data_IF_441609765819
#
_entry.id   IF_441609765819
#
_cell.length_a   1.000
_cell.length_b   1.000
_cell.length_c   1.000
_cell.angle_alpha   90.00
_cell.angle_beta   90.00
_cell.angle_gamma   90.00
#
_symmetry.space_group_name_H-M   'P 1'
#
loop_
_entity.id
_entity.type
_entity.pdbx_description
1 polymer ?
#
# COMPACT_ATOMS: atom_id res chain seq x y z
N UNK A 1 78.44 -21.66 31.60
CA UNK A 1 77.48 -21.32 30.88
C UNK A 1 76.32 -22.94 30.50
N UNK A 2 75.43 -22.25 31.36
CA UNK A 2 74.37 -23.22 30.97
C UNK A 2 73.29 -23.27 29.75
N UNK A 3 73.97 -24.05 28.76
CA UNK A 3 73.23 -24.07 27.70
C UNK A 3 71.29 -24.48 27.74
N UNK A 4 70.51 -23.99 27.56
CA UNK A 4 69.03 -24.34 27.64
C UNK A 4 68.71 -25.67 26.85
N UNK A 5 68.26 -26.44 27.56
CA UNK A 5 67.99 -27.89 26.53
C UNK A 5 66.59 -27.23 26.35
N UNK A 6 66.04 -27.21 24.92
CA UNK A 6 65.15 -26.66 24.60
C UNK A 6 64.45 -28.39 24.17
N UNK A 7 63.53 -28.44 24.84
CA UNK A 7 62.54 -29.94 24.79
C UNK A 7 61.60 -29.86 23.35
N UNK A 8 62.33 -30.51 22.02
CA UNK A 8 61.53 -30.55 20.72
C UNK A 8 59.89 -31.50 21.33
N UNK A 9 59.79 -32.48 22.22
CA UNK A 9 58.50 -32.98 21.93
C UNK A 9 57.65 -31.67 23.19
N UNK A 10 58.00 -31.16 24.19
CA UNK A 10 57.48 -30.31 24.49
C UNK A 10 56.61 -29.24 23.01
N UNK A 11 57.22 -28.32 22.67
CA UNK A 11 57.30 -27.90 22.04
C UNK A 11 56.50 -28.10 20.75
N UNK A 12 56.72 -29.95 20.30
CA UNK A 12 55.33 -30.51 19.59
C UNK A 12 54.08 -30.65 20.16
N UNK A 13 54.07 -30.64 21.01
CA UNK A 13 52.57 -31.01 21.65
C UNK A 13 52.17 -30.23 22.37
N UNK A 14 52.39 -28.77 22.40
CA UNK A 14 52.08 -27.21 22.82
C UNK A 14 51.42 -26.82 21.21
N UNK A 15 52.49 -26.94 20.16
CA UNK A 15 52.45 -26.79 19.06
C UNK A 15 50.62 -27.25 18.36
N UNK A 16 50.55 -28.78 18.51
CA UNK A 16 49.68 -29.68 18.25
C UNK A 16 48.01 -29.35 18.85
N UNK A 17 49.01 -28.99 20.00
CA UNK A 17 47.16 -28.65 21.15
C UNK A 17 46.79 -27.19 20.90
N UNK A 18 47.71 -26.13 20.93
CA UNK A 18 47.40 -24.98 19.78
C UNK A 18 46.98 -24.90 18.54
N UNK A 19 47.81 -25.30 17.80
CA UNK A 19 46.65 -25.66 16.43
C UNK A 19 45.37 -26.62 16.84
N UNK A 20 45.06 -27.39 17.17
CA UNK A 20 44.09 -28.27 17.54
C UNK A 20 42.72 -27.02 18.17
N UNK A 21 42.90 -26.27 19.02
CA UNK A 21 42.48 -25.27 19.78
C UNK A 21 41.85 -24.43 18.50
N UNK A 22 43.25 -23.65 18.30
CA UNK A 22 43.01 -22.45 17.48
C UNK A 22 41.72 -23.04 16.04
N UNK A 23 41.78 -24.00 15.60
CA UNK A 23 41.04 -24.54 14.25
C UNK A 23 39.77 -24.77 14.80
N UNK A 24 39.62 -25.25 16.33
CA UNK A 24 38.21 -25.62 16.74
C UNK A 24 37.30 -24.39 17.44
N UNK A 25 38.31 -22.84 17.80
CA UNK A 25 37.72 -22.05 17.61
C UNK A 25 37.41 -21.28 16.36
N UNK A 26 38.12 -21.49 15.30
CA UNK A 26 37.64 -21.33 14.09
C UNK A 26 36.74 -21.72 13.15
N UNK A 27 36.92 -22.72 13.46
CA UNK A 27 35.18 -23.63 13.11
C UNK A 27 34.40 -23.46 14.34
N UNK A 28 34.22 -23.55 14.93
CA UNK A 28 32.73 -23.01 16.16
C UNK A 28 32.61 -22.01 15.69
N UNK A 29 33.44 -20.87 15.93
CA UNK A 29 32.66 -19.30 16.10
C UNK A 29 32.58 -19.01 14.56
N UNK A 30 33.54 -19.68 13.19
CA UNK A 30 33.46 -19.10 12.05
C UNK A 30 32.15 -19.73 11.44
N UNK A 31 31.70 -21.42 11.96
CA UNK A 31 30.37 -21.81 11.05
C UNK A 31 29.20 -21.08 12.22
N UNK A 32 29.52 -21.08 13.01
CA UNK A 32 27.95 -20.04 13.89
C UNK A 32 28.28 -18.23 13.39
N UNK A 33 29.02 -18.10 12.88
CA UNK A 33 29.42 -16.55 12.47
C UNK A 33 28.47 -16.79 10.57
N UNK A 34 29.03 -17.86 9.99
CA UNK A 34 28.32 -18.23 8.69
C UNK A 34 26.65 -18.95 9.05
N UNK A 35 26.70 -19.17 9.51
CA UNK A 35 25.01 -19.85 9.80
C UNK A 35 24.19 -18.52 10.72
N UNK A 36 24.72 -17.98 11.27
CA UNK A 36 24.22 -16.63 11.66
C UNK A 36 23.59 -15.41 10.40
N UNK A 37 24.87 -15.19 9.81
CA UNK A 37 25.08 -14.59 8.68
C UNK A 37 23.93 -14.93 7.99
N UNK A 38 23.63 -16.31 7.14
CA UNK A 38 22.68 -16.85 6.23
C UNK A 38 21.09 -16.46 6.77
N UNK A 39 21.15 -16.90 7.89
CA UNK A 39 19.57 -16.66 8.55
C UNK A 39 19.40 -15.28 8.60
N UNK A 40 20.21 -14.41 8.54
CA UNK A 40 19.81 -12.59 8.60
C UNK A 40 19.71 -12.16 7.16
N UNK A 41 20.66 -12.86 6.33
CA UNK A 41 20.14 -12.08 4.91
C UNK A 41 19.02 -13.14 4.55
N UNK A 42 18.33 -14.02 4.97
CA UNK A 42 17.22 -14.78 4.66
C UNK A 42 16.20 -13.99 4.87
N UNK A 43 16.69 -13.65 6.63
CA UNK A 43 15.24 -12.85 6.99
C UNK A 43 15.37 -10.95 6.73
N UNK A 44 15.90 -10.80 5.98
CA UNK A 44 16.50 -9.49 5.34
C UNK A 44 15.81 -9.70 3.92
N UNK A 45 15.66 -9.93 3.12
CA UNK A 45 14.91 -11.13 1.99
C UNK A 45 13.65 -11.36 2.02
N UNK A 46 13.03 -12.07 3.47
CA UNK A 46 11.97 -11.95 3.64
C UNK A 46 11.13 -10.74 3.46
N UNK A 47 11.79 -9.97 4.74
CA UNK A 47 11.10 -8.87 4.83
C UNK A 47 11.11 -7.84 3.51
N UNK A 48 12.02 -7.85 2.95
CA UNK A 48 12.19 -7.42 1.37
C UNK A 48 10.75 -7.22 0.93
N UNK A 49 10.35 -8.42 0.89
CA UNK A 49 9.24 -9.34 -0.11
C UNK A 49 8.30 -8.74 0.28
N UNK A 50 7.92 -8.73 1.80
CA UNK A 50 6.63 -8.63 2.51
C UNK A 50 6.60 -6.96 2.30
N UNK A 51 7.31 -6.37 2.27
CA UNK A 51 7.63 -4.54 2.05
C UNK A 51 6.93 -4.43 0.60
N UNK A 52 7.49 -4.75 -0.31
CA UNK A 52 7.34 -4.64 -1.85
C UNK A 52 5.87 -5.01 -2.32
N UNK A 53 5.70 -6.40 -1.51
CA UNK A 53 3.93 -7.05 -1.93
C UNK A 53 3.12 -6.04 -1.18
N UNK A 54 3.31 -5.33 0.31
CA UNK A 54 2.47 -4.81 0.57
C UNK A 54 1.69 -3.93 -0.20
N UNK A 55 3.07 -2.78 -0.45
CA UNK A 55 3.59 -1.87 -1.38
C UNK A 55 2.58 -1.75 -2.63
N UNK A 56 2.40 -3.06 -3.48
CA UNK A 56 1.96 -3.25 -4.61
C UNK A 56 0.34 -3.60 -4.19
N UNK A 57 -0.20 -4.25 -2.97
CA UNK A 57 -1.36 -4.23 -2.45
C UNK A 57 -2.03 -3.16 -1.82
N UNK A 58 -1.27 -2.28 -1.36
CA UNK A 58 -1.68 -0.67 -1.24
C UNK A 58 -2.06 0.14 -2.80
N UNK A 59 -1.19 0.16 -3.70
CA UNK A 59 -1.37 0.53 -5.05
C UNK A 59 -2.40 0.00 -5.87
N UNK A 60 -2.67 -1.58 -5.77
CA UNK A 60 -3.72 -1.80 -6.39
C UNK A 60 -4.91 -1.23 -5.53
N UNK A 61 -5.36 -1.27 -4.31
CA UNK A 61 -6.29 -0.62 -3.56
C UNK A 61 -6.78 0.96 -4.39
N UNK A 62 -5.59 2.15 -3.93
CA UNK A 62 -5.47 3.42 -4.57
C UNK A 62 -6.18 3.42 -5.93
N UNK A 63 -5.40 2.53 -6.62
CA UNK A 63 -6.02 2.69 -8.32
C UNK A 63 -6.97 2.19 -8.34
N UNK A 64 -7.63 1.30 -7.60
CA UNK A 64 -9.31 1.07 -7.27
C UNK A 64 -10.02 2.31 -6.75
N UNK A 65 -9.49 2.52 -5.81
CA UNK A 65 -10.24 4.21 -5.27
C UNK A 65 -10.27 5.00 -6.14
N UNK A 66 -8.95 5.62 -7.00
CA UNK A 66 -8.86 6.50 -8.26
C UNK A 66 -9.90 6.19 -9.30
N UNK A 67 -10.23 5.18 -9.68
CA UNK A 67 -11.44 4.71 -10.51
C UNK A 67 -12.44 5.18 -10.23
N UNK A 68 -12.96 4.70 -9.07
CA UNK A 68 -13.97 5.31 -8.42
C UNK A 68 -14.79 6.38 -7.80
N UNK A 69 -13.69 7.63 -7.84
CA UNK A 69 -13.33 8.57 -7.49
C UNK A 69 -13.97 9.25 -9.14
N UNK A 70 -13.42 8.72 -10.06
CA UNK A 70 -13.57 9.54 -11.88
C UNK A 70 -14.91 9.05 -12.15
N UNK A 71 -15.22 7.57 -11.67
CA UNK A 71 -16.99 7.40 -11.77
C UNK A 71 -17.95 8.54 -11.17
N UNK A 72 -17.51 8.96 -10.02
CA UNK A 72 -18.22 9.52 -9.08
C UNK A 72 -18.30 11.21 -9.88
N UNK A 73 -17.05 11.57 -10.10
CA UNK A 73 -17.00 12.58 -11.12
C UNK A 73 -17.62 13.15 -12.22
N UNK A 74 -17.75 11.87 -12.69
CA UNK A 74 -18.30 12.16 -14.11
C UNK A 74 -19.77 12.08 -14.08
N UNK A 75 -20.56 11.16 -12.98
CA UNK A 75 -21.66 11.31 -12.42
C UNK A 75 -22.55 12.22 -12.00
N UNK A 76 -21.68 13.19 -10.96
CA UNK A 76 -21.32 14.57 -10.67
C UNK A 76 -21.72 15.53 -11.94
N UNK A 77 -21.00 15.74 -12.99
CA UNK A 77 -20.90 16.52 -13.99
C UNK A 77 -21.67 16.02 -14.46
N UNK A 78 -22.18 14.71 -15.14
CA UNK A 78 -23.54 15.17 -15.75
C UNK A 78 -24.83 15.38 -15.40
N UNK A 79 -24.62 15.58 -14.35
CA UNK A 79 -26.61 15.47 -13.39
C UNK A 79 -26.24 17.03 -13.29
N UNK A 80 -24.59 17.59 -12.75
CA UNK A 80 -24.60 19.36 -12.61
C UNK A 80 -24.70 20.45 -13.63
N UNK A 81 -24.43 19.25 -15.00
CA UNK A 81 -24.51 20.35 -15.79
C UNK A 81 -26.07 20.22 -16.48
N UNK A 82 -26.83 19.39 -15.98
CA UNK A 82 -28.27 19.51 -16.38
C UNK A 82 -28.98 20.47 -15.17
N UNK A 83 -28.56 20.45 -14.03
CA UNK A 83 -29.07 21.38 -13.02
C UNK A 83 -29.37 22.54 -13.07
N UNK A 84 -30.53 23.40 -12.48
CA UNK A 84 -31.43 22.95 -11.92
C UNK A 84 -33.06 22.88 -12.79
N UNK A 85 -32.80 22.98 -13.84
CA UNK A 85 -33.65 23.20 -14.75
C UNK A 85 -34.36 21.56 -15.39
N UNK A 86 -33.36 20.74 -16.02
CA UNK A 86 -33.51 20.14 -16.64
C UNK A 86 -32.99 18.48 -15.67
N UNK A 87 -33.06 18.69 -14.40
CA UNK A 87 -33.09 17.34 -13.88
C UNK A 87 -34.33 16.19 -14.58
N UNK A 88 -35.33 16.93 -14.30
CA UNK A 88 -36.35 15.71 -14.70
C UNK A 88 -36.28 14.83 -16.69
N UNK A 89 -35.44 15.59 -17.15
CA UNK A 89 -34.91 14.83 -18.48
C UNK A 89 -33.91 14.02 -18.18
N UNK A 90 -33.26 13.39 -16.73
CA UNK A 90 -32.38 12.41 -16.42
C UNK A 90 -32.91 11.55 -15.75
N UNK A 91 -32.49 9.75 -16.77
CA UNK A 91 -33.08 9.07 -16.39
C UNK A 91 -33.21 8.43 -15.00
N UNK A 92 -34.42 7.87 -14.43
CA UNK A 92 -34.32 7.63 -12.64
C UNK A 92 -33.34 7.07 -12.27
N UNK A 93 -32.86 5.98 -13.05
CA UNK A 93 -31.75 4.92 -12.49
C UNK A 93 -30.47 6.03 -12.14
N UNK A 94 -30.07 7.17 -13.25
CA UNK A 94 -29.18 8.18 -12.74
C UNK A 94 -29.21 8.63 -11.70
N UNK A 95 -30.20 9.11 -11.53
CA UNK A 95 -30.59 10.32 -10.35
C UNK A 95 -30.93 9.35 -9.00
N UNK A 96 -30.92 7.99 -9.05
CA UNK A 96 -30.95 7.09 -8.29
C UNK A 96 -29.42 6.54 -7.71
N UNK A 97 -28.96 6.08 -8.65
CA UNK A 97 -27.04 6.32 -8.57
C UNK A 97 -26.33 7.27 -7.88
N UNK A 98 -26.68 8.46 -8.36
CA UNK A 98 -26.44 9.58 -7.75
C UNK A 98 -26.90 9.60 -5.99
N UNK A 99 -28.00 9.59 -6.03
CA UNK A 99 -28.51 9.58 -4.72
C UNK A 99 -27.62 8.53 -3.61
N UNK A 100 -27.11 7.10 -4.48
CA UNK A 100 -26.71 5.93 -3.48
C UNK A 100 -25.44 6.37 -3.36
N UNK A 101 -24.63 7.11 -4.63
CA UNK A 101 -23.12 7.73 -4.41
C UNK A 101 -22.71 8.94 -3.35
N UNK A 102 -24.00 9.52 -2.81
CA UNK A 102 -23.68 10.47 -2.26
C UNK A 102 -24.02 10.27 -0.66
N UNK A 103 -24.86 8.66 -0.76
CA UNK A 103 -24.93 8.41 1.04
C UNK A 103 -24.22 7.25 1.47
N UNK A 104 -23.77 6.76 0.67
CA UNK A 104 -22.74 6.05 0.93
C UNK A 104 -21.20 6.58 1.56
N UNK A 105 -20.68 6.13 3.06
CA UNK A 105 -19.48 6.06 3.54
C UNK A 105 -18.21 5.63 2.03
N UNK A 106 -17.45 7.23 2.32
CA UNK A 106 -16.34 7.17 1.61
C UNK A 106 -15.12 6.35 2.52
N UNK A 107 -14.98 5.04 2.80
CA UNK A 107 -14.09 4.15 3.64
C UNK A 107 -12.72 4.20 3.01
N UNK A 108 -11.84 4.34 3.45
CA UNK A 108 -10.58 3.79 3.31
C UNK A 108 -10.07 2.70 4.32
N UNK A 109 -10.09 1.46 4.27
CA UNK A 109 -9.30 0.77 4.81
C UNK A 109 -7.86 0.31 4.75
N UNK A 110 -6.66 1.66 5.72
CA UNK A 110 -5.29 1.42 6.02
C UNK A 110 -4.87 0.33 6.83
N UNK A 111 -4.03 -0.65 6.45
CA UNK A 111 -3.26 -1.56 7.13
C UNK A 111 -1.90 -0.65 7.05
N UNK A 112 -1.53 -0.94 8.37
CA UNK A 112 -0.37 -0.17 8.68
C UNK A 112 0.50 -1.34 9.32
N UNK A 113 0.03 -2.64 9.31
CA UNK A 113 1.17 -3.95 9.87
C UNK A 113 2.54 -3.81 9.31
N UNK A 114 2.02 -3.69 8.08
CA UNK A 114 3.56 -3.71 6.91
C UNK A 114 4.45 -2.82 7.63
N UNK A 115 4.46 -1.73 7.11
CA UNK A 115 4.72 -0.34 7.34
C UNK A 115 5.23 -0.21 8.90
N UNK A 116 4.57 -0.85 9.92
CA UNK A 116 5.19 -0.98 10.98
C UNK A 116 6.37 -2.25 11.40
N UNK A 117 5.60 -3.17 10.72
CA UNK A 117 6.54 -4.38 10.66
C UNK A 117 8.06 -3.97 9.79
N UNK A 118 7.79 -3.37 8.87
CA UNK A 118 9.00 -3.14 8.45
C UNK A 118 10.12 -1.91 8.99
N UNK A 119 9.35 -0.39 9.78
CA UNK A 119 10.02 0.18 10.87
C UNK A 119 10.57 -0.32 11.71
N UNK A 120 9.97 -1.22 12.95
CA UNK A 120 10.31 -2.03 13.69
C UNK A 120 11.49 -2.64 13.40
N UNK A 121 11.96 -3.14 12.16
CA UNK A 121 12.61 -4.16 11.73
C UNK A 121 13.78 -3.08 11.13
N UNK A 122 13.98 -1.69 10.79
CA UNK A 122 14.54 -1.11 10.22
C UNK A 122 16.12 -1.27 10.81
N UNK A 123 16.21 -1.35 12.08
CA UNK A 123 17.85 -1.25 12.77
C UNK A 123 18.80 -2.58 12.78
N UNK A 124 17.59 -3.55 12.17
CA UNK A 124 18.02 -5.07 11.74
C UNK A 124 18.45 -4.52 10.73
N UNK A 125 17.97 -3.94 9.64
CA UNK A 125 18.90 -3.97 8.29
C UNK A 125 19.85 -2.81 8.12
N UNK A 126 19.86 -1.98 9.10
CA UNK A 126 20.75 -1.04 9.08
C UNK A 126 22.62 -1.53 8.42
N UNK A 127 22.55 -2.80 9.56
CA UNK A 127 23.36 -3.57 8.99
C UNK A 127 23.90 -4.71 7.87
N UNK A 128 22.49 -4.26 6.82
CA UNK A 128 22.74 -4.68 5.33
C UNK A 128 22.84 -3.75 4.57
N UNK A 129 24.28 -3.32 4.07
CA UNK A 129 24.55 -2.48 3.14
C UNK A 129 23.92 -1.37 2.23
N UNK A 130 22.67 -1.99 1.89
CA UNK A 130 21.71 -0.91 1.55
C UNK A 130 20.74 0.09 1.63
N UNK A 131 21.36 0.69 2.54
CA UNK A 131 20.94 2.14 3.10
C UNK A 131 19.46 2.75 1.80
N UNK A 132 20.10 2.90 0.76
CA UNK A 132 19.06 3.66 -0.83
C UNK A 132 18.05 2.79 -0.43
N UNK A 133 17.78 1.26 -0.68
CA UNK A 133 16.89 0.65 -0.72
C UNK A 133 16.03 0.73 0.37
N UNK A 134 16.16 0.45 1.75
CA UNK A 134 15.65 1.28 2.96
C UNK A 134 15.06 2.34 2.87
N UNK A 135 15.81 3.92 2.30
CA UNK A 135 15.19 5.14 1.88
C UNK A 135 14.11 4.84 0.95
N UNK A 136 14.27 4.05 -0.17
CA UNK A 136 13.35 4.23 -0.98
C UNK A 136 11.94 3.40 -0.37
N UNK A 137 11.89 2.30 -0.23
CA UNK A 137 10.98 1.71 0.91
C UNK A 137 10.27 2.67 1.95
N UNK A 138 10.91 3.06 2.60
CA UNK A 138 10.41 4.03 3.07
C UNK A 138 9.36 5.24 2.46
N UNK A 139 10.15 5.81 1.09
CA UNK A 139 9.72 6.97 0.76
C UNK A 139 8.19 6.61 0.38
N UNK A 140 8.13 5.18 -0.13
CA UNK A 140 6.85 4.27 -1.07
C UNK A 140 5.65 4.60 0.39
N UNK A 141 6.35 4.25 1.81
CA UNK A 141 5.29 4.57 2.83
C UNK A 141 4.75 5.70 3.05
N UNK A 142 6.32 6.67 3.07
CA UNK A 142 5.57 7.69 3.22
C UNK A 142 4.58 8.92 2.08
N UNK A 143 4.81 8.60 0.82
CA UNK A 143 4.08 8.72 -0.52
C UNK A 143 2.57 8.13 0.01
N UNK A 144 2.68 6.82 -0.30
CA UNK A 144 1.13 6.26 0.47
C UNK A 144 0.34 6.85 1.35
N UNK A 145 1.06 7.22 2.68
CA UNK A 145 0.39 7.63 3.84
C UNK A 145 -0.33 8.97 3.30
N UNK A 146 0.81 9.87 2.58
CA UNK A 146 0.26 11.64 1.93
C UNK A 146 -0.96 11.14 1.18
N UNK A 147 -1.13 10.51 0.21
CA UNK A 147 -2.43 9.70 -0.65
C UNK A 147 -3.26 9.30 0.20
N UNK A 148 -3.11 8.65 1.57
CA UNK A 148 -4.45 8.23 2.47
C UNK A 148 -4.90 9.23 2.91
N UNK A 149 -4.21 10.24 3.57
CA UNK A 149 -4.58 11.99 3.91
C UNK A 149 -5.15 12.68 3.56
N UNK A 150 -4.95 12.54 1.83
CA UNK A 150 -5.77 13.48 0.85
C UNK A 150 -6.89 12.83 0.70
N UNK A 151 -6.99 11.52 0.52
CA UNK A 151 -8.12 10.73 0.68
C UNK A 151 -9.39 11.26 1.85
N UNK A 152 -9.03 11.16 2.74
CA UNK A 152 -9.05 10.82 4.11
C UNK A 152 -10.31 12.31 3.72
N UNK A 153 -9.45 13.54 3.26
CA UNK A 153 -9.78 15.00 3.31
C UNK A 153 -11.22 15.10 1.87
N UNK A 154 -11.04 13.96 0.98
CA UNK A 154 -12.32 14.29 0.23
C UNK A 154 -13.25 13.76 0.64
N UNK A 155 -12.84 12.57 1.99
CA UNK A 155 -13.84 12.16 2.17
C UNK A 155 -14.84 12.52 3.72
N UNK A 156 -14.01 13.63 4.32
CA UNK A 156 -14.43 14.07 5.36
C UNK A 156 -15.35 15.28 4.48
N UNK A 157 -15.26 16.25 3.04
CA UNK A 157 -15.78 16.65 2.68
C UNK A 157 -17.51 16.17 2.05
N UNK A 158 -17.22 14.44 2.12
CA UNK A 158 -18.33 14.39 1.66
C UNK A 158 -19.20 13.82 2.89
N UNK A 159 -18.51 13.56 3.95
CA UNK A 159 -19.57 13.73 4.97
C UNK A 159 -20.12 15.16 5.34
N UNK A 160 -19.36 15.94 5.34
CA UNK A 160 -20.32 16.81 5.62
C UNK A 160 -20.64 17.58 4.82
N UNK A 161 -21.10 17.54 3.06
CA UNK A 161 -21.87 17.39 2.36
C UNK A 161 -23.52 17.24 2.48
N UNK A 162 -23.05 15.59 2.73
CA UNK A 162 -24.24 14.83 3.14
C UNK A 162 -24.67 15.08 4.86
N UNK A 163 -24.64 15.04 5.64
CA UNK A 163 -25.10 15.54 7.02
C UNK A 163 -25.35 16.99 6.90
N UNK A 164 -25.06 18.12 5.60
CA UNK A 164 -25.48 19.33 5.69
C UNK A 164 -27.01 18.66 4.90
N UNK A 165 -26.50 18.51 3.71
CA UNK A 165 -27.83 18.04 3.21
C UNK A 165 -29.24 17.63 3.57
N UNK A 166 -28.71 16.37 4.25
CA UNK A 166 -29.58 15.96 5.35
C UNK A 166 -30.75 17.15 6.30
N UNK A 167 -29.60 17.66 6.56
CA UNK A 167 -29.67 18.55 7.68
C UNK A 167 -31.16 19.86 6.67
N UNK A 168 -30.68 20.15 5.62
CA UNK A 168 -31.36 21.22 4.61
C UNK A 168 -32.68 20.55 4.60
N UNK A 169 -32.60 19.20 4.29
CA UNK A 169 -33.89 18.50 3.69
C UNK A 169 -35.32 17.95 4.61
N UNK A 170 -34.54 18.00 5.55
CA UNK A 170 -35.64 17.86 6.78
C UNK A 170 -36.15 18.75 7.61
N UNK A 171 -35.25 20.33 7.36
CA UNK A 171 -35.68 21.41 7.64
C UNK A 171 -36.63 22.21 6.73
N UNK A 172 -37.24 21.61 5.27
CA UNK A 172 -38.62 21.53 4.37
C UNK A 172 -39.37 21.39 5.05
N UNK A 173 -40.39 22.11 5.59
CA UNK A 173 -42.00 22.15 5.91
C UNK A 173 -42.94 21.54 4.91
N UNK A 174 -42.84 21.85 3.33
CA UNK A 174 -43.73 21.08 2.19
C UNK A 174 -42.45 19.77 1.48
N UNK A 175 -42.56 18.60 1.93
CA UNK A 175 -41.79 17.42 1.22
C UNK A 175 -42.10 17.75 -0.08
N UNK A 176 -41.03 17.27 -1.22
CA UNK A 176 -41.45 16.76 -2.52
C UNK A 176 -40.61 15.42 -2.79
N UNK A 177 -41.77 14.34 -2.69
CA UNK A 177 -41.31 13.14 -2.48
C UNK A 177 -40.14 12.51 -3.75
N UNK A 178 -40.51 13.31 -4.25
CA UNK A 178 -39.45 12.51 -5.91
C UNK A 178 -37.96 13.15 -5.59
N UNK A 179 -37.18 11.75 -6.11
CA UNK A 179 -35.71 12.12 -5.93
C UNK A 179 -35.19 12.96 -6.52
N UNK A 180 -35.62 13.51 -8.03
CA UNK A 180 -34.70 14.80 -8.07
C UNK A 180 -34.80 16.24 -7.27
N UNK A 181 -36.08 16.08 -6.11
CA UNK A 181 -35.93 17.55 -5.32
C UNK A 181 -34.72 17.08 -4.25
N UNK A 182 -34.41 15.79 -3.51
CA UNK A 182 -33.52 15.64 -2.84
C UNK A 182 -32.14 16.08 -3.57
N UNK A 183 -31.47 15.63 -4.69
CA UNK A 183 -30.22 16.13 -5.28
C UNK A 183 -30.53 17.73 -5.63
N UNK A 184 -31.68 18.63 -6.09
CA UNK A 184 -31.26 20.04 -5.97
C UNK A 184 -31.16 20.44 -5.19
N UNK A 185 -31.14 19.65 -3.83
CA UNK A 185 -31.25 20.38 -2.52
C UNK A 185 -29.95 20.15 -1.99
N UNK A 186 -28.87 18.87 -2.76
CA UNK A 186 -27.92 18.37 -2.80
C UNK A 186 -26.52 19.11 -3.28
N UNK A 187 -27.30 19.49 -4.81
CA UNK A 187 -26.43 20.27 -5.34
C UNK A 187 -26.19 21.59 -5.02
N UNK A 188 -27.81 22.51 -4.24
CA UNK A 188 -28.00 23.72 -4.03
C UNK A 188 -26.51 24.15 -3.15
N UNK A 189 -26.39 22.80 -2.11
CA UNK A 189 -26.08 22.91 -1.10
C UNK A 189 -24.42 23.31 -0.91
N UNK A 190 -24.21 24.68 -0.30
CA UNK A 190 -22.95 25.15 -0.22
C UNK A 190 -21.73 23.90 0.24
N UNK A 191 -22.20 22.86 1.25
CA UNK A 191 -21.00 21.75 1.77
C UNK A 191 -20.92 21.07 0.59
N UNK A 192 -21.78 20.72 -0.24
CA UNK A 192 -21.98 19.77 -1.58
C UNK A 192 -20.86 20.72 -2.59
N UNK A 193 -21.07 21.40 -2.60
CA UNK A 193 -20.47 22.69 -3.89
C UNK A 193 -18.68 22.73 -3.51
N UNK A 194 -18.33 22.62 -2.19
CA UNK A 194 -17.10 22.54 -1.49
C UNK A 194 -16.56 21.07 -1.99
N UNK A 195 -16.85 20.56 -1.78
CA UNK A 195 -17.16 18.67 -1.80
C UNK A 195 -16.38 18.71 -2.97
N UNK A 196 -17.64 18.92 -4.17
CA UNK A 196 -17.20 19.16 -5.66
C UNK A 196 -15.92 19.25 -6.26
N UNK A 197 -15.79 20.64 -5.50
CA UNK A 197 -14.63 21.53 -5.89
C UNK A 197 -13.00 20.02 -5.36
N UNK A 198 -13.38 19.78 -4.26
CA UNK A 198 -12.13 19.26 -3.80
C UNK A 198 -11.88 17.75 -4.13
N UNK A 199 -12.92 17.45 -4.49
CA UNK A 199 -13.37 15.85 -4.91
C UNK A 199 -12.39 16.06 -6.22
N UNK A 200 -12.87 16.84 -7.58
CA UNK A 200 -12.52 17.12 -8.86
C UNK A 200 -10.70 17.60 -9.06
N UNK A 201 -10.37 18.01 -7.92
CA UNK A 201 -9.22 18.25 -7.69
C UNK A 201 -8.44 17.16 -7.78
N UNK A 202 -8.62 16.44 -6.56
CA UNK A 202 -8.27 15.05 -6.27
C UNK A 202 -8.41 13.92 -7.14
N UNK A 203 -9.65 14.07 -8.10
CA UNK A 203 -9.88 12.92 -9.26
C UNK A 203 -8.58 13.41 -9.95
N UNK A 204 -8.14 14.21 -10.03
CA UNK A 204 -6.52 14.65 -10.95
C UNK A 204 -5.43 14.46 -10.29
N UNK A 205 -5.19 14.50 -8.98
CA UNK A 205 -3.98 14.69 -8.49
C UNK A 205 -3.83 12.88 -7.76
N UNK A 206 -4.77 12.54 -7.71
CA UNK A 206 -4.71 11.23 -6.82
C UNK A 206 -3.95 10.08 -7.92
N UNK A 207 -4.24 9.78 -8.96
CA UNK A 207 -3.72 9.19 -9.88
C UNK A 207 -2.32 9.23 -10.32
N UNK A 208 -2.14 10.70 -10.23
CA UNK A 208 -0.49 10.94 -10.43
C UNK A 208 0.39 10.24 -9.16
N UNK A 209 0.13 10.70 -8.05
CA UNK A 209 0.61 9.87 -6.91
C UNK A 209 1.07 8.80 -6.84
N UNK A 210 -0.19 7.83 -6.99
CA UNK A 210 -0.28 6.47 -7.00
C UNK A 210 0.91 5.45 -7.96
N UNK A 211 0.82 6.85 -9.57
CA UNK A 211 1.39 6.14 -10.69
C UNK A 211 2.66 6.50 -10.09
N UNK A 212 3.00 7.48 -9.37
CA UNK A 212 4.49 7.50 -8.80
C UNK A 212 4.99 6.65 -8.06
N UNK A 213 4.07 6.36 -7.00
CA UNK A 213 4.32 5.46 -6.42
C UNK A 213 4.49 3.99 -6.97
N UNK A 214 3.79 3.49 -8.04
CA UNK A 214 4.44 2.22 -8.57
C UNK A 214 5.49 2.20 -9.31
N UNK A 215 5.74 3.62 -9.46
CA UNK A 215 7.06 3.53 -10.70
C UNK A 215 7.84 3.59 -9.69
N UNK A 216 8.04 4.39 -8.46
CA UNK A 216 9.13 3.92 -7.03
C UNK A 216 9.23 2.37 -6.64
N UNK A 217 7.98 1.85 -6.49
CA UNK A 217 7.82 0.20 -6.07
C UNK A 217 8.62 -0.48 -7.12
N UNK A 218 8.42 -0.69 -8.39
CA UNK A 218 8.97 -1.01 -9.45
C UNK A 218 10.06 -0.95 -10.01
N UNK A 219 11.05 0.33 -9.77
CA UNK A 219 12.80 0.67 -8.77
C UNK A 219 13.14 -0.30 -7.78
N UNK A 220 12.08 -0.21 -6.78
CA UNK A 220 12.49 -1.27 -6.12
C UNK A 220 12.71 -2.45 -6.17
N UNK A 221 11.60 -3.32 -7.25
CA UNK A 221 11.89 -4.29 -7.63
C UNK A 221 12.79 -4.66 -8.28
N UNK A 222 13.27 -4.04 -9.28
CA UNK A 222 14.40 -3.70 -10.33
C UNK A 222 15.50 -3.65 -9.33
N UNK A 223 16.21 -3.59 -8.22
CA UNK A 223 17.25 -2.68 -7.67
C UNK A 223 17.14 -4.16 -6.59
N UNK A 224 16.28 -5.05 -6.33
CA UNK A 224 16.66 -6.45 -5.49
C UNK A 224 16.18 -7.26 -6.48
N UNK A 225 15.85 -7.23 -7.26
CA UNK A 225 16.22 -8.37 -8.39
C UNK A 225 14.89 -9.74 -7.52
N UNK A 226 14.05 -9.09 -6.70
CA UNK A 226 12.43 -9.71 -7.05
C UNK A 226 12.10 -10.20 -7.93
N UNK A 227 11.71 -11.13 -7.99
CA UNK A 227 10.35 -11.58 -9.32
C UNK A 227 9.34 -11.93 -8.94
N UNK A 228 8.15 -11.70 -9.42
CA UNK A 228 6.70 -12.18 -9.72
C UNK A 228 6.43 -13.09 -9.05
N UNK A 229 7.13 -14.24 -9.57
CA UNK A 229 7.43 -15.44 -9.11
C UNK A 229 7.87 -15.86 -8.05
N UNK A 230 8.43 -14.91 -7.35
CA UNK A 230 8.81 -15.22 -5.88
C UNK A 230 7.59 -14.49 -4.87
N UNK A 231 6.93 -13.44 -5.28
CA UNK A 231 5.81 -12.93 -5.24
C UNK A 231 4.74 -13.60 -4.79
N UNK A 232 4.05 -14.00 -5.95
CA UNK A 232 3.31 -14.72 -5.81
C UNK A 232 3.34 -16.13 -4.82
N UNK A 233 4.38 -16.61 -4.89
CA UNK A 233 4.51 -18.06 -4.20
C UNK A 233 4.48 -17.64 -2.48
N UNK A 234 4.54 -16.44 -2.08
CA UNK A 234 4.89 -15.89 -0.61
C UNK A 234 3.27 -15.24 -0.24
N UNK A 235 2.61 -15.07 -1.50
CA UNK A 235 1.53 -13.83 -1.60
C UNK A 235 0.71 -14.42 -2.43
N UNK A 236 0.04 -15.31 -2.59
CA UNK A 236 -0.83 -15.44 -3.58
C UNK A 236 -2.02 -15.17 -3.05
N UNK A 237 -2.30 -14.58 -2.16
CA UNK A 237 -3.41 -13.86 -2.64
C UNK A 237 -3.58 -11.96 -3.11
N UNK A 238 -2.11 -12.00 -3.39
CA UNK A 238 -2.38 -10.45 -3.69
C UNK A 238 -1.95 -10.84 -5.36
N UNK A 239 -1.45 -12.12 -6.00
CA UNK A 239 -0.64 -11.74 -7.00
C UNK A 239 -1.26 -13.28 -8.30
N UNK A 240 -2.05 -13.80 -7.45
CA UNK A 240 -3.00 -14.89 -8.14
C UNK A 240 -3.94 -14.23 -8.87
N UNK A 241 -3.96 -13.61 -10.36
CA UNK A 241 -4.80 -13.37 -11.16
C UNK A 241 -6.05 -14.51 -11.45
N UNK A 242 -7.20 -14.14 -10.95
CA UNK A 242 -8.23 -15.26 -11.30
C UNK A 242 -8.26 -15.21 -12.60
N UNK A 243 -7.13 -16.05 -14.03
CA UNK A 243 -7.41 -15.75 -15.19
C UNK A 243 -6.58 -17.89 -15.25
N UNK A 244 -6.69 -18.54 -14.76
CA UNK A 244 -6.41 -19.76 -14.87
C UNK A 244 -8.01 -20.74 -14.78
N UNK A 245 -9.00 -19.90 -15.59
CA UNK A 245 -9.71 -20.97 -16.09
C UNK A 245 -10.27 -20.62 -17.03
N UNK A 246 -9.49 -21.08 -18.29
CA UNK A 246 -9.86 -21.40 -19.74
C UNK A 246 -8.89 -22.58 -20.57
N UNK A 247 -8.35 -23.56 -19.49
CA UNK A 247 -7.98 -24.80 -20.13
C UNK A 247 -8.06 -26.07 -19.93
N UNK A 248 -9.42 -26.14 -20.07
CA UNK A 248 -9.80 -27.90 -20.10
C UNK A 248 -11.27 -28.39 -20.18
N UNK A 249 -11.67 -27.48 -21.86
CA UNK A 249 -12.22 -28.03 -22.46
C UNK A 249 -11.75 -28.87 -23.57
N UNK A 250 -11.10 -29.95 -23.33
CA UNK A 250 -11.39 -30.97 -24.50
C UNK A 250 -10.87 -32.52 -23.42
N UNK A 251 -11.57 -33.30 -22.58
CA UNK A 251 -12.05 -34.64 -22.91
C UNK A 251 -12.90 -35.05 -22.02
N UNK A 252 -14.26 -35.52 -22.50
CA UNK A 252 -14.87 -36.80 -22.86
C UNK A 252 -16.26 -36.56 -23.55
#
# INVERSE_FOLDING_TARGET
>A
MKRPFIDKSWWNNMSANFAGAFLGIVVTFGTTAVIDMHARKSMARRAELIAIAHIDNDIMQLEAICEEMQETDSLYRFVYERHPDRLAEISRDTIDLLLSSMMLPQLLLSNQSAEKAFSNSMETWHDFNDLNLLYSINTCFSLKNTISDLYETVAAYHTEACDSTFEQFERQKKRDDKPTALVRVHLDNPATKAYLRIHRMHTLLLPELTALLKEENNANKEKTGITDNELQRLFPDIYDDEDDEDEDDNNV
#
